data_IF_055933394859
#
_entry.id   IF_055933394859
#
_cell.length_a   1.000
_cell.length_b   1.000
_cell.length_c   1.000
_cell.angle_alpha   90.00
_cell.angle_beta   90.00
_cell.angle_gamma   90.00
#
_symmetry.space_group_name_H-M   'P 1'
#
loop_
_entity.id
_entity.type
_entity.pdbx_description
1 polymer ?
#
# COMPACT_ATOMS: atom_id res chain seq x y z
N UNK A 1 18.09 12.15 1.72
CA UNK A 1 17.51 11.08 0.67
C UNK A 1 16.36 10.22 1.50
N UNK A 2 14.83 10.42 0.49
CA UNK A 2 14.23 9.68 0.92
C UNK A 2 13.49 10.07 2.71
N UNK A 3 13.06 10.86 2.83
CA UNK A 3 13.01 11.61 3.97
C UNK A 3 11.04 11.07 3.97
N UNK A 4 10.40 10.83 3.00
CA UNK A 4 8.87 10.74 3.30
C UNK A 4 8.72 9.71 2.22
N UNK A 5 8.16 8.28 3.16
CA UNK A 5 7.82 7.25 2.16
C UNK A 5 6.76 6.70 2.36
N UNK A 6 6.13 6.37 1.42
CA UNK A 6 5.06 6.05 1.20
C UNK A 6 4.83 4.91 0.98
N UNK A 7 4.11 3.66 1.53
CA UNK A 7 3.96 2.20 1.56
C UNK A 7 2.31 1.89 1.34
N UNK A 8 2.42 1.41 -0.02
CA UNK A 8 0.76 0.91 -0.15
C UNK A 8 0.50 -0.70 0.64
N UNK A 9 -0.08 -0.72 1.29
CA UNK A 9 -0.77 -2.16 1.78
C UNK A 9 -1.76 -2.75 2.00
N UNK A 10 -2.06 -3.68 2.25
CA UNK A 10 -3.61 -4.28 1.84
C UNK A 10 -3.83 -5.57 2.30
N UNK A 11 -2.58 -5.85 3.38
CA UNK A 11 -2.79 -7.15 4.53
C UNK A 11 -2.33 -7.90 3.95
N UNK A 12 -1.87 -8.08 2.92
CA UNK A 12 -0.80 -9.54 2.09
C UNK A 12 0.18 -9.79 2.61
N UNK A 13 1.04 -10.70 2.66
CA UNK A 13 2.26 -11.42 2.75
C UNK A 13 3.05 -10.19 1.71
N UNK A 14 3.07 -10.07 0.94
CA UNK A 14 4.07 -9.21 0.40
C UNK A 14 3.99 -8.05 0.67
N UNK A 15 2.93 -7.34 1.21
CA UNK A 15 2.46 -6.15 1.36
C UNK A 15 3.16 -6.20 3.34
N UNK A 16 3.05 -7.02 3.40
CA UNK A 16 4.13 -7.11 4.53
C UNK A 16 5.49 -7.09 4.46
N UNK A 17 6.03 -7.69 3.77
CA UNK A 17 7.54 -7.53 3.25
C UNK A 17 7.49 -6.08 2.88
N UNK A 18 7.14 -5.67 1.81
CA UNK A 18 7.18 -4.35 1.50
C UNK A 18 6.96 -2.99 2.73
N UNK A 19 6.14 -3.20 3.75
CA UNK A 19 6.61 -3.01 4.70
C UNK A 19 7.57 -2.64 5.68
N UNK A 20 8.14 -3.95 5.53
CA UNK A 20 9.34 -3.92 6.29
C UNK A 20 10.41 -3.70 5.97
N UNK A 21 10.88 -3.67 4.40
CA UNK A 21 11.77 -3.09 3.79
C UNK A 21 11.57 -1.25 3.98
N UNK A 22 10.20 -1.19 4.22
CA UNK A 22 10.17 0.32 3.79
C UNK A 22 10.63 0.94 5.60
N UNK A 23 10.24 0.61 6.49
CA UNK A 23 10.78 0.73 7.61
C UNK A 23 11.68 0.23 8.16
N UNK A 24 12.47 -0.37 7.16
CA UNK A 24 14.23 -0.84 7.65
C UNK A 24 15.30 0.47 6.94
N UNK A 25 14.15 1.22 5.91
CA UNK A 25 14.50 2.44 5.25
C UNK A 25 14.32 3.81 6.19
N UNK A 26 13.63 3.38 6.82
CA UNK A 26 13.06 4.47 7.65
C UNK A 26 14.06 5.15 8.58
N UNK A 27 14.43 3.81 9.58
CA UNK A 27 14.94 3.22 10.59
C UNK A 27 16.41 4.51 10.31
N UNK A 28 17.17 4.29 9.19
CA UNK A 28 18.36 4.51 8.95
C UNK A 28 18.63 6.53 8.56
N UNK A 29 17.26 6.70 8.54
CA UNK A 29 17.46 8.03 7.66
C UNK A 29 16.20 8.98 8.34
N UNK A 30 15.83 8.79 9.76
CA UNK A 30 14.44 9.05 10.18
C UNK A 30 13.65 9.93 9.39
N UNK A 31 13.26 9.11 8.70
CA UNK A 31 12.34 8.99 7.80
C UNK A 31 10.57 8.94 8.38
N UNK A 32 9.88 9.64 7.74
CA UNK A 32 8.85 10.01 8.41
C UNK A 32 8.07 8.64 6.95
N UNK A 33 6.74 8.18 7.31
CA UNK A 33 6.29 6.74 7.26
C UNK A 33 4.63 6.96 6.74
N UNK A 34 4.25 7.05 5.56
CA UNK A 34 2.39 7.23 5.74
C UNK A 34 1.99 5.34 4.94
N UNK A 35 1.52 4.75 5.81
CA UNK A 35 0.26 3.62 5.35
C UNK A 35 -0.46 4.31 4.37
N UNK A 36 -0.83 3.80 3.15
CA UNK A 36 -1.55 3.71 2.50
C UNK A 36 -2.50 2.49 2.17
N UNK A 37 -3.63 2.79 2.21
CA UNK A 37 -4.84 1.42 1.73
C UNK A 37 -5.87 1.79 0.71
N UNK A 38 -6.16 1.47 -0.10
CA UNK A 38 -6.80 1.74 -1.05
C UNK A 38 -8.20 0.87 -1.08
N UNK A 39 -9.31 1.20 -0.84
CA UNK A 39 -10.51 0.16 -0.75
C UNK A 39 -10.34 -0.51 -2.01
N UNK A 40 -11.16 -1.75 -2.20
CA UNK A 40 -11.08 -2.70 -3.20
C UNK A 40 -12.47 -2.50 -3.95
N UNK A 41 -11.00 -2.71 -5.45
CA UNK A 41 -12.34 -1.99 -6.35
C UNK A 41 -13.08 -3.30 -6.75
N UNK A 42 -13.42 -4.49 -5.94
CA UNK A 42 -13.98 -5.46 -6.40
C UNK A 42 -15.02 -5.53 -6.23
N UNK A 43 -15.60 -4.17 -5.65
CA UNK A 43 -17.17 -3.57 -5.28
C UNK A 43 -17.41 -2.97 -6.25
N UNK A 44 -16.61 -2.42 -7.07
CA UNK A 44 -17.08 -1.57 -8.40
C UNK A 44 -17.42 -2.12 -9.85
N UNK A 45 -16.71 -3.50 -9.64
CA UNK A 45 -17.06 -4.28 -10.59
C UNK A 45 -18.73 -5.09 -11.40
N UNK A 46 -19.41 -4.90 -10.43
CA UNK A 46 -20.69 -5.22 -10.42
C UNK A 46 -21.88 -4.31 -10.44
N UNK A 47 -21.42 -3.09 -10.35
CA UNK A 47 -22.12 -1.97 -11.02
C UNK A 47 -23.33 -1.93 -9.89
N UNK A 48 -22.92 -2.54 -8.91
CA UNK A 48 -24.23 -2.91 -8.01
C UNK A 48 -23.69 -1.49 -6.96
N UNK A 49 -24.83 -0.45 -6.64
CA UNK A 49 -23.92 0.79 -5.63
C UNK A 49 -24.42 -0.28 -4.56
N UNK A 50 -22.99 0.02 -3.50
CA UNK A 50 -22.68 -0.83 -2.50
C UNK A 50 -24.18 -0.68 -1.88
N UNK A 51 -24.61 -1.26 -0.66
CA UNK A 51 -25.51 -0.45 0.27
C UNK A 51 -24.30 0.22 1.20
N UNK A 52 -25.18 0.95 1.84
CA UNK A 52 -24.21 1.63 2.92
C UNK A 52 -23.08 0.85 4.04
N UNK A 53 -24.43 0.06 4.17
CA UNK A 53 -23.46 -1.15 5.27
C UNK A 53 -22.42 -1.70 4.40
N UNK A 54 -22.55 -2.44 3.54
CA UNK A 54 -21.56 -2.75 2.48
C UNK A 54 -20.13 -2.32 2.48
N UNK A 55 -20.23 -1.01 2.57
CA UNK A 55 -19.55 0.23 2.41
C UNK A 55 -18.49 0.01 3.66
N UNK A 56 -19.51 0.38 4.58
CA UNK A 56 -19.04 0.62 6.05
C UNK A 56 -18.34 0.07 6.47
N UNK A 57 -18.67 -1.97 5.56
CA UNK A 57 -17.80 -2.75 6.49
C UNK A 57 -16.61 -2.81 5.73
N UNK A 58 -16.12 -2.45 4.04
CA UNK A 58 -14.99 -2.17 3.93
C UNK A 58 -13.93 -1.17 4.17
N UNK A 59 -14.76 -0.17 4.99
CA UNK A 59 -13.97 0.62 5.59
C UNK A 59 -13.67 0.28 6.85
N UNK A 60 -14.15 -0.61 7.37
CA UNK A 60 -13.57 -1.02 8.59
C UNK A 60 -12.72 -1.79 8.43
N UNK A 61 -12.59 -2.72 7.45
CA UNK A 61 -11.70 -3.81 7.22
C UNK A 61 -10.74 -3.20 6.40
N UNK A 62 -10.62 -1.76 5.89
CA UNK A 62 -9.69 -1.00 5.21
C UNK A 62 -8.78 -0.81 6.49
N UNK A 63 -9.37 -0.34 7.97
CA UNK A 63 -9.14 0.50 8.98
C UNK A 63 -8.13 -0.31 9.96
N UNK A 64 -9.07 -1.49 9.30
CA UNK A 64 -8.28 -2.77 10.54
C UNK A 64 -6.55 -3.30 9.93
N UNK A 65 -6.72 -2.81 8.51
CA UNK A 65 -5.19 -3.23 7.84
C UNK A 65 -4.34 -2.15 7.88
N UNK A 66 -4.80 -0.95 7.79
CA UNK A 66 -3.74 0.48 8.33
C UNK A 66 -3.71 -0.29 10.08
N UNK A 67 -4.36 -0.17 10.95
CA UNK A 67 -3.92 -0.60 12.39
C UNK A 67 -3.06 -1.33 12.67
N UNK A 68 -3.12 -2.69 11.80
CA UNK A 68 -2.42 -3.56 12.23
C UNK A 68 -0.59 -3.22 11.52
N UNK A 69 -1.03 -2.29 10.29
CA UNK A 69 0.58 -1.87 9.54
C UNK A 69 1.17 -0.62 10.60
N UNK A 70 0.18 0.15 11.25
CA UNK A 70 0.72 1.67 12.29
C UNK A 70 1.18 0.45 13.72
N UNK A 71 1.02 -0.53 14.17
CA UNK A 71 1.42 -1.41 14.93
C UNK A 71 2.58 -1.70 14.55
N UNK A 72 2.65 -2.59 13.61
CA UNK A 72 4.18 -3.17 13.10
C UNK A 72 4.88 -1.97 13.01
N UNK A 73 4.92 -0.70 12.60
CA UNK A 73 5.73 0.42 12.46
C UNK A 73 6.11 1.22 13.71
N UNK A 74 5.40 0.90 15.07
CA UNK A 74 5.44 1.38 16.20
C UNK A 74 6.10 0.56 16.82
N UNK A 75 6.63 -0.68 16.65
CA UNK A 75 7.84 -1.14 17.12
C UNK A 75 8.77 -1.47 16.89
N UNK A 76 8.93 -0.43 15.86
CA UNK A 76 10.75 -0.05 15.41
C UNK A 76 10.65 1.90 16.24
N UNK A 77 9.56 2.29 16.23
CA UNK A 77 10.23 3.56 16.77
C UNK A 77 10.19 4.51 15.67
N UNK A 78 9.56 3.90 14.44
CA UNK A 78 8.95 4.75 13.50
C UNK A 78 8.22 5.57 13.29
N UNK A 79 8.11 7.09 13.00
CA UNK A 79 6.94 8.52 12.80
C UNK A 79 6.02 7.43 11.86
N UNK A 80 4.84 7.08 11.55
CA UNK A 80 4.28 6.78 10.79
C UNK A 80 2.52 7.43 10.92
N UNK A 81 2.01 7.70 9.76
CA UNK A 81 0.71 7.65 9.94
C UNK A 81 0.37 6.92 8.95
N UNK A 82 -1.44 7.25 8.77
CA UNK A 82 -2.16 6.35 8.17
C UNK A 82 -3.12 7.27 7.01
N UNK A 83 -3.47 6.12 5.88
CA UNK A 83 -4.08 7.05 4.61
C UNK A 83 -4.94 6.28 4.10
N UNK A 84 -6.40 5.94 4.21
CA UNK A 84 -7.70 5.26 3.66
C UNK A 84 -8.34 6.44 2.71
N UNK A 85 -7.93 5.49 1.59
CA UNK A 85 -8.69 6.16 0.42
C UNK A 85 -9.86 5.06 -0.20
N UNK A 86 -11.20 5.84 -1.00
CA UNK A 86 -12.35 4.93 -1.32
C UNK A 86 -11.96 5.86 -2.58
N UNK A 87 -11.74 5.59 -3.37
CA UNK A 87 -11.59 5.30 -4.94
C UNK A 87 -12.49 4.69 -5.89
N UNK A 88 -13.65 4.84 -5.76
CA UNK A 88 -14.37 3.87 -6.56
C UNK A 88 -14.15 4.02 -8.32
N UNK A 89 -13.69 2.72 -8.49
CA UNK A 89 -13.71 3.45 -10.40
C UNK A 89 -11.99 3.64 -10.87
N UNK A 90 -11.18 4.41 -9.47
CA UNK A 90 -10.21 4.49 -10.33
C UNK A 90 -8.79 3.35 -9.81
N UNK A 91 -8.16 3.55 -10.78
CA UNK A 91 -7.22 2.28 -10.73
C UNK A 91 -5.81 2.74 -9.88
N UNK A 92 -5.79 1.69 -9.17
CA UNK A 92 -4.38 1.90 -7.66
C UNK A 92 -2.97 2.41 -8.29
N UNK A 93 -2.83 2.55 -9.15
CA UNK A 93 -1.59 3.15 -9.52
C UNK A 93 -2.06 4.54 -9.83
N UNK A 94 -3.65 5.42 -10.28
CA UNK A 94 -3.09 6.58 -10.09
C UNK A 94 -3.74 7.28 -8.64
N UNK A 95 -3.85 6.54 -7.63
CA UNK A 95 -4.64 6.61 -6.48
C UNK A 95 -3.18 6.97 -5.56
N UNK A 96 -2.54 5.64 -5.70
CA UNK A 96 -0.92 5.71 -5.46
C UNK A 96 -0.09 7.03 -5.78
N UNK A 97 -0.54 7.27 -7.18
CA UNK A 97 0.40 8.36 -7.51
C UNK A 97 0.12 9.30 -7.19
N UNK A 98 -1.24 10.02 -6.96
CA UNK A 98 -1.93 11.63 -6.66
C UNK A 98 -1.51 11.54 -5.09
N UNK A 99 -1.80 10.31 -4.40
CA UNK A 99 -1.20 10.10 -3.05
C UNK A 99 -0.17 10.72 -2.39
N UNK A 100 0.76 10.14 -3.24
CA UNK A 100 2.31 10.43 -3.11
C UNK A 100 2.78 11.96 -3.72
N UNK A 101 2.15 12.28 -4.73
CA UNK A 101 2.36 13.81 -5.12
C UNK A 101 1.89 14.90 -3.77
N UNK A 102 0.45 14.82 -3.39
CA UNK A 102 -0.14 15.04 -2.49
C UNK A 102 0.79 15.11 -1.07
N UNK A 103 1.02 14.23 -0.73
CA UNK A 103 2.25 14.30 0.61
C UNK A 103 3.16 14.55 0.32
N UNK A 104 3.73 14.56 -0.78
CA UNK A 104 5.07 15.26 -1.35
C UNK A 104 6.21 14.00 -0.73
N UNK A 105 5.50 12.70 -0.90
CA UNK A 105 6.53 12.12 -0.99
C UNK A 105 7.85 11.72 -1.68
N UNK A 106 9.01 11.06 -1.66
CA UNK A 106 10.12 10.89 -2.31
C UNK A 106 10.59 9.64 -2.14
N UNK A 107 9.96 8.51 -2.10
CA UNK A 107 9.40 7.38 -2.51
C UNK A 107 8.05 6.64 -2.19
N UNK A 108 7.91 5.84 -3.23
CA UNK A 108 6.85 4.80 -2.99
C UNK A 108 7.65 2.94 -2.19
N UNK A 109 6.61 2.68 -1.79
CA UNK A 109 7.02 0.87 -1.80
C UNK A 109 5.55 0.26 -2.04
N UNK A 110 6.08 -0.91 -2.57
CA UNK A 110 4.93 -1.57 -2.36
C UNK A 110 5.49 -3.27 -3.04
N UNK A 111 4.03 -4.04 -2.62
CA UNK A 111 4.94 -5.08 -2.39
C UNK A 111 4.38 -5.71 -4.20
N UNK A 112 5.05 -6.10 -4.55
CA UNK A 112 5.04 -7.35 -6.27
C UNK A 112 3.42 -7.73 -6.44
N UNK A 113 2.79 -8.72 -5.29
CA UNK A 113 1.98 -9.31 -5.30
C UNK A 113 1.00 -8.70 -4.54
N UNK A 114 -0.06 -8.38 -4.49
CA UNK A 114 -1.79 -7.71 -3.78
C UNK A 114 -2.17 -9.20 -3.30
N UNK A 115 -2.92 -8.84 -2.79
CA UNK A 115 -4.22 -10.19 -1.69
C UNK A 115 -4.06 -11.47 -3.19
N UNK A 116 -3.95 -10.89 -4.46
CA UNK A 116 -4.78 -11.61 -5.63
C UNK A 116 -3.23 -12.21 -6.08
N UNK A 117 -1.77 -12.55 -5.48
CA UNK A 117 -0.91 -12.80 -6.01
C UNK A 117 -0.93 -14.50 -6.85
N UNK A 118 -0.49 -14.31 -7.59
CA UNK A 118 -0.38 -15.11 -8.54
C UNK A 118 0.78 -15.99 -8.46
N UNK A 119 1.47 -17.26 -8.22
CA UNK A 119 2.38 -17.97 -8.21
C UNK A 119 3.86 -18.19 -8.44
N UNK A 120 3.55 -17.04 -9.87
CA UNK A 120 5.10 -16.75 -10.34
C UNK A 120 5.20 -15.13 -10.47
N UNK A 121 6.88 -15.51 -10.77
CA UNK A 121 7.29 -14.15 -10.37
C UNK A 121 7.08 -13.43 -11.24
N UNK A 122 6.36 -12.15 -11.60
CA UNK A 122 5.91 -11.33 -12.24
C UNK A 122 5.26 -10.49 -11.38
N UNK A 123 5.31 -9.18 -11.68
CA UNK A 123 5.09 -7.56 -11.40
C UNK A 123 4.16 -7.92 -11.44
N UNK A 124 2.93 -7.71 -10.01
CA UNK A 124 1.49 -7.33 -10.61
C UNK A 124 0.94 -6.51 -11.05
N UNK A 125 -0.17 -6.31 -11.12
CA UNK A 125 -0.60 -5.34 -12.26
C UNK A 125 -1.14 -4.17 -11.19
N UNK A 126 -1.01 -4.04 -10.15
CA UNK A 126 -1.43 -3.43 -8.89
C UNK A 126 0.38 -2.48 -8.88
N UNK A 127 1.63 -3.36 -8.51
CA UNK A 127 2.65 -2.51 -8.64
C UNK A 127 3.56 -2.40 -9.85
N UNK A 128 2.93 -3.08 -10.71
CA UNK A 128 3.03 -2.41 -12.56
C UNK A 128 2.61 -0.90 -12.94
N UNK A 129 1.43 -0.33 -12.51
CA UNK A 129 0.63 0.54 -12.51
C UNK A 129 1.08 1.68 -11.91
N UNK A 130 1.62 1.17 -10.27
CA UNK A 130 2.19 2.16 -9.57
C UNK A 130 3.62 2.53 -10.16
N UNK A 131 4.46 1.85 -10.57
CA UNK A 131 6.00 1.75 -11.10
C UNK A 131 5.74 2.69 -12.45
N UNK A 132 4.40 2.68 -12.79
CA UNK A 132 4.14 3.35 -14.22
C UNK A 132 3.61 4.44 -13.84
N UNK A 133 3.24 5.11 -12.94
CA UNK A 133 2.32 6.21 -12.84
C UNK A 133 2.93 7.22 -11.95
N UNK A 134 3.90 6.87 -10.70
CA UNK A 134 4.13 7.55 -9.67
C UNK A 134 5.71 8.26 -10.57
N UNK A 135 5.57 9.79 -10.14
CA UNK A 135 6.74 10.70 -10.35
C UNK A 135 7.82 10.15 -9.40
N UNK A 136 8.07 9.35 -8.57
CA UNK A 136 9.05 9.83 -7.47
C UNK A 136 9.58 8.07 -8.07
N UNK A 137 10.50 7.67 -7.25
CA UNK A 137 10.96 6.48 -7.70
C UNK A 137 10.34 5.32 -6.69
N UNK A 138 10.09 3.89 -7.13
CA UNK A 138 9.47 2.63 -6.38
C UNK A 138 10.12 2.03 -6.48
N UNK A 139 10.48 1.43 -4.84
CA UNK A 139 10.62 0.60 -4.35
C UNK A 139 9.97 -0.92 -4.29
N UNK A 140 10.49 -1.73 -5.10
CA UNK A 140 9.19 -2.91 -5.59
C UNK A 140 10.15 -4.20 -4.81
N UNK A 141 9.07 -5.26 -3.96
CA UNK A 141 9.34 -5.56 -2.92
C UNK A 141 9.02 -7.01 -3.11
N UNK A 142 9.72 -8.35 -3.43
CA UNK A 142 9.19 -9.35 -3.58
C UNK A 142 8.27 -10.11 -2.55
N UNK A 143 7.57 -11.20 -2.32
CA UNK A 143 7.10 -11.77 -1.29
C UNK A 143 8.17 -13.03 -1.25
N UNK A 144 7.91 -13.26 -0.16
CA UNK A 144 8.67 -14.11 1.08
C UNK A 144 9.56 -14.94 0.05
N UNK A 145 10.47 -14.93 -0.54
CA UNK A 145 11.04 -16.50 -0.93
C UNK A 145 11.57 -17.42 -0.35
N UNK A 146 10.63 -17.40 0.86
CA UNK A 146 10.49 -18.15 1.56
C UNK A 146 9.71 -19.48 1.03
N UNK A 147 9.01 -18.86 0.03
CA UNK A 147 8.69 -19.79 -0.67
C UNK A 147 9.64 -20.95 -1.38
N UNK A 148 10.58 -21.63 -0.43
CA UNK A 148 11.16 -22.64 -1.24
C UNK A 148 11.46 -23.47 -0.48
#
# INVERSE_FOLDING_TARGET
MFKRILVAVDGSDTSNQALLAALELARDRQSHVRLLHVLDELSSVHGYRYSAQLREMAQEAGQTVLDDALAIAAHGDIEADTQLVDAPGQRLGDVVADAARAWAADLVVVGTHGRRGVGRVLLGSGAEEVVRMAAVPVLTVRGGAAAR
#
